data_IF_663954538768
#
_entry.id   IF_663954538768
#
_cell.length_a   1.000
_cell.length_b   1.000
_cell.length_c   1.000
_cell.angle_alpha   90.00
_cell.angle_beta   90.00
_cell.angle_gamma   90.00
#
_symmetry.space_group_name_H-M   'P 1'
#
loop_
_entity.id
_entity.type
_entity.pdbx_description
1 polymer ?
#
# COMPACT_ATOMS: atom_id res chain seq x y z
N UNK A 1 7.97 33.46 5.00
CA UNK A 1 8.55 32.06 5.02
C UNK A 1 7.26 31.31 5.29
N UNK A 2 7.34 29.80 4.68
CA UNK A 2 6.76 28.69 4.50
C UNK A 2 6.70 28.28 5.89
N UNK A 3 5.69 27.69 6.23
CA UNK A 3 5.58 26.85 7.67
C UNK A 3 5.61 25.48 7.42
N UNK A 4 6.17 25.08 8.41
CA UNK A 4 6.22 23.39 8.16
C UNK A 4 5.21 22.86 8.83
N UNK A 5 4.67 21.73 8.08
CA UNK A 5 3.38 20.92 8.50
C UNK A 5 3.68 19.38 8.99
N UNK A 6 2.75 19.62 9.51
CA UNK A 6 2.84 17.98 10.36
C UNK A 6 2.56 17.01 9.31
N UNK A 7 3.12 15.98 9.37
CA UNK A 7 2.79 14.46 8.88
C UNK A 7 1.16 14.41 9.43
N UNK A 8 0.59 13.93 8.80
CA UNK A 8 -0.99 13.03 9.25
C UNK A 8 -0.52 12.01 9.64
N UNK A 9 0.25 11.19 9.50
CA UNK A 9 0.61 9.57 9.49
C UNK A 9 1.62 9.67 11.06
N UNK A 10 2.85 10.47 10.41
CA UNK A 10 3.64 10.25 11.76
C UNK A 10 4.06 11.16 13.14
N UNK A 11 2.91 12.53 12.45
CA UNK A 11 2.61 13.80 13.38
C UNK A 11 4.21 14.71 13.34
N UNK A 12 5.24 14.25 13.06
CA UNK A 12 6.50 14.66 12.13
C UNK A 12 5.98 16.09 11.47
N UNK A 13 6.92 17.34 12.03
CA UNK A 13 6.56 18.62 11.45
C UNK A 13 7.99 18.40 10.43
N UNK A 14 7.08 18.75 9.20
CA UNK A 14 8.49 18.51 7.80
C UNK A 14 7.86 19.52 7.17
N UNK A 15 9.03 20.56 6.47
CA UNK A 15 8.90 21.25 5.42
C UNK A 15 7.66 20.90 4.10
N UNK A 16 6.77 22.48 4.34
CA UNK A 16 5.58 22.25 3.44
C UNK A 16 5.65 21.55 1.93
N UNK A 17 7.12 21.78 1.33
CA UNK A 17 7.53 21.53 -0.11
C UNK A 17 8.04 20.13 -0.13
N UNK A 18 8.35 19.29 0.91
CA UNK A 18 9.28 18.07 1.03
C UNK A 18 7.30 17.33 1.72
N UNK A 19 6.49 17.75 2.07
CA UNK A 19 5.13 17.18 2.09
C UNK A 19 4.49 16.39 0.58
N UNK A 20 4.04 15.07 0.64
CA UNK A 20 3.62 14.80 -0.41
C UNK A 20 1.92 13.99 -0.51
N UNK A 21 1.13 13.84 -1.53
CA UNK A 21 0.01 13.39 -1.41
C UNK A 21 -0.04 12.07 -1.17
N UNK A 22 -1.13 11.40 -0.28
CA UNK A 22 -0.75 9.89 -0.19
C UNK A 22 -1.47 9.51 -0.95
N UNK A 23 -0.97 8.20 -1.67
CA UNK A 23 -1.63 7.93 -3.02
C UNK A 23 -2.93 6.62 -2.42
N UNK A 24 -3.02 6.28 -1.63
CA UNK A 24 -3.76 5.37 -0.75
C UNK A 24 -5.50 6.31 -0.16
N UNK A 25 -4.96 7.29 0.45
CA UNK A 25 -5.97 8.94 0.70
C UNK A 25 -5.45 10.05 0.02
N UNK A 26 -6.06 10.17 -0.49
CA UNK A 26 -5.79 11.69 -1.42
C UNK A 26 -5.80 12.81 -0.61
N UNK A 27 -6.56 12.95 0.65
CA UNK A 27 -6.79 13.70 1.64
C UNK A 27 -5.53 13.85 2.50
N UNK A 28 -4.80 12.70 2.52
CA UNK A 28 -3.64 12.93 3.58
C UNK A 28 -2.58 13.80 2.57
N UNK A 29 -2.14 14.30 3.72
CA UNK A 29 0.01 14.62 3.29
C UNK A 29 0.77 13.90 4.30
N UNK A 30 1.80 13.41 3.41
CA UNK A 30 2.84 12.63 4.36
C UNK A 30 4.23 13.19 4.47
N UNK A 31 4.85 13.22 4.89
CA UNK A 31 6.50 13.19 5.17
C UNK A 31 6.97 11.95 3.95
N UNK A 32 7.96 12.30 3.02
CA UNK A 32 8.59 11.52 2.53
C UNK A 32 8.68 10.12 2.72
N UNK A 33 8.96 9.54 4.02
CA UNK A 33 9.47 8.52 4.18
C UNK A 33 7.97 7.83 4.74
N UNK A 34 6.71 8.53 4.92
CA UNK A 34 4.67 8.04 4.89
C UNK A 34 4.71 7.68 3.75
N UNK A 35 5.38 8.79 3.07
CA UNK A 35 4.79 8.60 1.61
C UNK A 35 5.37 7.44 0.87
N UNK A 36 7.08 7.24 0.81
CA UNK A 36 7.20 5.91 0.72
C UNK A 36 6.62 4.45 0.74
N UNK A 37 6.55 4.36 2.50
CA UNK A 37 5.65 3.34 2.54
C UNK A 37 4.36 3.22 2.38
N UNK A 38 3.23 3.98 1.59
CA UNK A 38 2.14 4.57 1.48
C UNK A 38 1.86 3.79 -0.27
N UNK A 39 3.44 3.89 -0.78
CA UNK A 39 3.49 4.31 -2.14
C UNK A 39 3.81 2.32 -2.10
N UNK A 40 4.38 1.87 -1.41
CA UNK A 40 5.25 0.66 -1.26
C UNK A 40 3.75 -0.72 -1.04
N UNK A 41 2.58 -0.45 0.25
CA UNK A 41 1.89 -1.07 0.60
C UNK A 41 0.68 -0.92 -1.03
N UNK A 42 0.67 0.47 -1.75
CA UNK A 42 -0.12 0.55 -3.10
C UNK A 42 0.27 -1.08 -3.76
N UNK A 43 1.57 -0.57 -3.81
CA UNK A 43 1.87 -1.70 -5.35
C UNK A 43 1.85 -3.00 -4.69
N UNK A 44 1.91 -3.57 -3.01
CA UNK A 44 1.67 -4.83 -2.70
C UNK A 44 -0.02 -4.90 -2.61
N UNK A 45 -0.56 -3.68 -2.83
CA UNK A 45 -2.57 -4.03 -2.76
C UNK A 45 -2.84 -4.52 -4.29
N UNK A 46 -2.42 -3.59 -5.26
CA UNK A 46 -2.34 -3.96 -6.75
C UNK A 46 -2.20 -5.10 -7.00
N UNK A 47 -1.05 -5.65 -6.64
CA UNK A 47 -0.24 -7.14 -7.25
C UNK A 47 -1.31 -8.15 -6.35
N UNK A 48 -2.15 -7.85 -5.16
CA UNK A 48 -2.97 -9.04 -4.31
C UNK A 48 -4.23 -8.27 -5.52
N UNK A 49 -4.50 -7.68 -6.02
CA UNK A 49 -5.55 -7.44 -7.22
C UNK A 49 -5.59 -8.12 -8.22
N UNK A 50 -4.26 -8.42 -9.06
CA UNK A 50 -4.18 -8.78 -9.87
C UNK A 50 -4.20 -10.42 -9.80
N UNK A 51 -3.18 -11.09 -8.43
CA UNK A 51 -3.53 -12.23 -8.55
C UNK A 51 -4.32 -12.64 -8.34
N UNK A 52 -5.36 -12.00 -7.59
CA UNK A 52 -7.33 -12.25 -7.43
C UNK A 52 -7.97 -12.21 -8.46
N UNK A 53 -7.58 -11.56 -9.57
CA UNK A 53 -8.45 -11.37 -10.92
C UNK A 53 -7.69 -12.44 -11.44
N UNK A 54 -6.73 -13.37 -11.26
CA UNK A 54 -6.42 -14.10 -12.15
C UNK A 54 -7.00 -15.13 -11.74
N UNK A 55 -7.37 -15.24 -10.54
CA UNK A 55 -7.83 -16.90 -9.32
C UNK A 55 -9.20 -16.89 -10.11
N UNK A 56 -9.68 -15.96 -9.83
CA UNK A 56 -10.78 -15.96 -10.30
C UNK A 56 -11.40 -15.68 -11.94
N UNK A 57 -10.63 -16.00 -12.31
CA UNK A 57 -10.74 -16.03 -14.44
C UNK A 57 -10.25 -17.43 -14.48
N UNK A 58 -9.29 -17.67 -13.38
CA UNK A 58 -8.64 -19.15 -13.83
C UNK A 58 -7.86 -18.88 -14.77
N UNK A 59 -6.87 -18.09 -14.75
CA UNK A 59 -5.47 -18.18 -16.06
C UNK A 59 -5.02 -18.70 -15.66
N UNK A 60 -4.31 -19.17 -17.15
CA UNK A 60 -3.37 -20.15 -17.54
C UNK A 60 -1.83 -20.41 -16.79
N UNK A 61 -1.32 -19.44 -16.42
CA UNK A 61 -0.66 -18.75 -15.02
C UNK A 61 -0.45 -19.19 -13.19
N UNK A 62 -1.50 -19.09 -13.34
CA UNK A 62 -2.22 -18.95 -11.57
C UNK A 62 -3.18 -20.52 -11.72
N UNK A 63 -3.64 -20.86 -12.66
CA UNK A 63 -4.15 -22.50 -12.73
C UNK A 63 -3.09 -24.01 -12.28
N UNK A 64 -1.52 -23.85 -12.28
CA UNK A 64 -0.80 -24.52 -11.59
C UNK A 64 -0.56 -24.80 -10.83
N UNK A 65 -0.49 -23.89 -9.72
CA UNK A 65 -0.18 -23.38 -8.53
C UNK A 65 -1.30 -22.34 -7.45
N UNK A 66 -2.47 -22.88 -7.64
CA UNK A 66 -3.63 -22.03 -7.04
C UNK A 66 -3.04 -21.64 -5.57
N UNK A 67 -2.70 -23.10 -4.87
CA UNK A 67 -2.20 -22.75 -3.89
C UNK A 67 -1.13 -21.50 -3.59
N UNK A 68 -0.07 -22.07 -4.32
CA UNK A 68 1.32 -20.88 -4.31
C UNK A 68 0.79 -19.67 -4.18
N UNK A 69 -0.27 -18.98 -5.55
CA UNK A 69 -0.56 -17.56 -5.34
C UNK A 69 -1.22 -17.22 -4.43
N UNK A 70 -2.17 -18.33 -3.93
CA UNK A 70 -3.19 -17.94 -2.21
C UNK A 70 -2.11 -17.54 -1.57
N UNK A 71 -0.99 -18.07 -1.11
CA UNK A 71 0.25 -17.94 -0.23
C UNK A 71 0.96 -16.94 -0.43
N UNK A 72 0.99 -16.69 -2.01
CA UNK A 72 1.69 -14.92 -1.83
C UNK A 72 0.57 -13.78 -1.97
N UNK A 73 -0.68 -13.81 -1.81
CA UNK A 73 -1.44 -13.11 -1.39
C UNK A 73 -1.29 -12.74 0.01
N UNK A 74 -1.61 -14.05 0.56
CA UNK A 74 -1.47 -14.11 2.04
C UNK A 74 -0.19 -13.50 2.77
N UNK A 75 1.23 -13.49 2.05
CA UNK A 75 2.62 -12.93 2.46
C UNK A 75 2.68 -11.53 2.18
N UNK A 76 2.03 -10.98 0.82
CA UNK A 76 1.72 -9.35 0.91
C UNK A 76 0.74 -8.83 1.47
N UNK A 77 -0.34 -9.67 1.87
CA UNK A 77 -1.30 -9.29 3.06
C UNK A 77 -0.65 -9.26 4.54
N UNK A 78 0.69 -9.83 5.09
CA UNK A 78 1.37 -9.88 5.71
C UNK A 78 1.95 -8.65 5.50
N UNK A 79 2.81 -8.06 4.57
CA UNK A 79 3.73 -7.48 4.47
C UNK A 79 3.05 -5.74 4.61
N UNK A 80 1.81 -6.01 4.33
CA UNK A 80 1.18 -4.67 4.35
C UNK A 80 0.36 -4.48 5.82
N UNK A 81 0.63 -5.42 6.58
CA UNK A 81 0.10 -5.15 7.78
C UNK A 81 1.55 -4.97 8.89
N UNK A 82 2.48 -5.51 8.70
CA UNK A 82 3.88 -5.05 8.74
C UNK A 82 4.36 -3.50 8.74
N UNK A 83 3.71 -2.91 7.59
CA UNK A 83 3.87 -2.06 7.49
C UNK A 83 2.77 -0.64 7.85
N UNK A 84 1.82 -1.55 8.85
CA UNK A 84 1.22 -0.35 9.51
C UNK A 84 0.13 -0.38 9.32
N UNK A 85 -0.78 -1.00 7.84
CA UNK A 85 -2.07 -0.41 7.30
C UNK A 85 -2.41 -2.04 7.46
N UNK A 86 -4.04 -2.09 7.35
CA UNK A 86 -4.72 -3.13 7.25
C UNK A 86 -5.00 -2.93 5.49
N UNK A 87 -4.98 -4.13 5.10
CA UNK A 87 -5.59 -4.47 3.62
C UNK A 87 -6.85 -4.41 3.36
N UNK A 88 -7.76 -5.26 4.71
CA UNK A 88 -9.01 -5.03 4.48
C UNK A 88 -9.67 -3.53 4.54
N UNK A 89 -8.88 -2.19 5.04
CA UNK A 89 -9.14 -0.84 4.92
C UNK A 89 -9.02 -0.15 4.00
N UNK A 90 -7.95 -1.09 3.10
CA UNK A 90 -8.06 -0.23 1.70
C UNK A 90 -8.70 -0.66 0.79
N UNK A 91 -9.19 -1.63 0.62
CA UNK A 91 -10.23 -2.29 -0.07
C UNK A 91 -12.00 -1.00 -0.48
#
# INVERSE_FOLDING_TARGET
MEMPVPCDKCKEWVELNSTRQSELNKNEMLCPDCYHIDSEVKDLFDEIKDIQYMLDNNEPEVKGDRRGWKRNIKEAKQKIKELGYDYDTLI
#
